data_IF_096424215589
#
_entry.id   IF_096424215589
#
_cell.length_a   1.000
_cell.length_b   1.000
_cell.length_c   1.000
_cell.angle_alpha   90.00
_cell.angle_beta   90.00
_cell.angle_gamma   90.00
#
_symmetry.space_group_name_H-M   'P 1'
#
loop_
_entity.id
_entity.type
_entity.pdbx_description
1 polymer ?
#
# COMPACT_ATOMS: atom_id res chain seq x y z
N UNK A 1 -14.68 -13.24 -37.58
CA UNK A 1 -14.23 -12.92 -36.72
C UNK A 1 -14.21 -12.39 -35.21
N UNK A 2 -14.50 -14.07 -34.75
CA UNK A 2 -15.31 -13.86 -33.38
C UNK A 2 -14.18 -13.08 -31.88
N UNK A 3 -15.52 -11.93 -31.58
CA UNK A 3 -14.18 -11.60 -30.23
C UNK A 3 -13.98 -12.20 -29.53
N UNK A 4 -13.05 -12.45 -29.26
CA UNK A 4 -12.60 -13.12 -27.34
C UNK A 4 -13.44 -12.50 -26.72
N UNK A 5 -14.02 -13.19 -25.68
CA UNK A 5 -14.23 -12.78 -24.47
C UNK A 5 -13.40 -12.73 -23.15
N UNK A 6 -13.63 -11.87 -22.33
CA UNK A 6 -12.75 -12.14 -21.18
C UNK A 6 -13.38 -12.27 -19.81
N UNK A 7 -12.84 -12.81 -18.96
CA UNK A 7 -13.93 -13.33 -17.70
C UNK A 7 -13.01 -12.81 -16.58
N UNK A 8 -13.70 -12.09 -15.73
CA UNK A 8 -13.65 -11.85 -13.97
C UNK A 8 -13.71 -13.24 -13.36
N UNK A 9 -12.16 -13.55 -12.69
CA UNK A 9 -12.27 -14.86 -11.76
C UNK A 9 -13.21 -15.01 -10.35
N UNK A 10 -13.43 -13.28 -10.08
CA UNK A 10 -13.93 -13.31 -8.90
C UNK A 10 -15.24 -13.21 -8.77
N UNK A 11 -15.44 -12.55 -9.71
CA UNK A 11 -17.26 -12.31 -9.94
C UNK A 11 -17.89 -12.88 -11.11
N UNK A 12 -17.14 -13.60 -12.37
CA UNK A 12 -17.79 -14.48 -13.10
C UNK A 12 -18.12 -13.24 -14.20
N UNK A 13 -18.07 -11.88 -14.50
CA UNK A 13 -18.35 -10.55 -15.18
C UNK A 13 -17.61 -10.86 -16.56
N UNK A 14 -18.08 -10.62 -17.46
CA UNK A 14 -17.58 -10.80 -18.49
C UNK A 14 -17.35 -9.35 -19.83
N UNK A 15 -16.22 -9.24 -20.62
CA UNK A 15 -15.96 -8.27 -20.70
C UNK A 15 -15.41 -8.04 -22.49
N UNK A 16 -15.81 -7.65 -23.24
CA UNK A 16 -15.40 -7.43 -24.83
C UNK A 16 -13.75 -7.05 -24.65
N UNK A 17 -13.41 -6.17 -23.71
CA UNK A 17 -11.99 -5.70 -23.99
C UNK A 17 -11.24 -6.10 -22.74
N UNK A 18 -9.82 -6.85 -22.51
CA UNK A 18 -8.96 -7.39 -21.84
C UNK A 18 -9.08 -5.77 -20.64
N UNK A 19 -8.82 -4.75 -21.61
CA UNK A 19 -8.05 -3.73 -20.77
C UNK A 19 -9.64 -2.92 -19.63
N UNK A 20 -10.73 -3.31 -20.21
CA UNK A 20 -11.87 -3.00 -19.22
C UNK A 20 -12.13 -4.54 -18.19
N UNK A 21 -11.77 -5.78 -18.18
CA UNK A 21 -11.13 -6.70 -17.20
C UNK A 21 -10.49 -6.34 -16.42
N UNK A 22 -9.00 -5.58 -16.66
CA UNK A 22 -8.04 -5.41 -15.39
C UNK A 22 -8.03 -4.01 -15.46
N UNK A 23 -8.97 -2.87 -15.44
CA UNK A 23 -9.58 -1.95 -15.12
C UNK A 23 -10.80 -2.51 -13.67
N UNK A 24 -11.49 -3.13 -13.88
CA UNK A 24 -12.69 -3.77 -12.86
C UNK A 24 -11.93 -4.48 -12.36
N UNK A 25 -10.60 -5.53 -12.20
CA UNK A 25 -9.92 -6.36 -11.44
C UNK A 25 -9.44 -5.56 -10.41
N UNK A 26 -8.90 -3.90 -10.71
CA UNK A 26 -7.88 -3.23 -9.80
C UNK A 26 -9.04 -2.54 -9.13
N UNK A 27 -10.34 -2.00 -9.57
CA UNK A 27 -11.04 -1.17 -8.31
C UNK A 27 -11.55 -2.27 -7.39
N UNK A 28 -11.84 -3.64 -7.92
CA UNK A 28 -12.05 -4.76 -7.03
C UNK A 28 -11.18 -4.95 -5.76
N UNK A 29 -10.09 -4.72 -6.37
CA UNK A 29 -9.09 -5.22 -5.14
C UNK A 29 -8.45 -3.96 -3.99
N UNK A 30 -8.63 -2.51 -5.11
CA UNK A 30 -8.98 -1.37 -4.57
C UNK A 30 -10.00 -1.78 -2.78
N UNK A 31 -11.12 -2.13 -3.47
CA UNK A 31 -12.29 -1.99 -2.46
C UNK A 31 -12.21 -2.94 -1.48
N UNK A 32 -11.90 -4.41 -1.82
CA UNK A 32 -11.23 -4.98 -0.88
C UNK A 32 -10.13 -4.45 -0.13
N UNK A 33 -9.05 -4.33 -0.29
CA UNK A 33 -8.21 -3.20 0.22
C UNK A 33 -8.75 -2.36 1.31
N UNK A 34 -9.65 -1.44 0.49
CA UNK A 34 -10.91 0.02 1.59
C UNK A 34 -11.52 -1.09 2.80
N UNK A 35 -11.61 -2.12 2.41
CA UNK A 35 -12.88 -2.89 3.35
C UNK A 35 -12.13 -2.97 4.67
N UNK A 36 -10.38 -3.35 4.62
CA UNK A 36 -10.08 -4.12 5.41
C UNK A 36 -9.48 -3.08 6.43
N UNK A 37 -9.55 -1.48 6.25
CA UNK A 37 -9.46 -0.76 7.43
C UNK A 37 -10.88 -0.43 8.16
N UNK A 38 -12.28 -0.94 7.84
CA UNK A 38 -13.27 -1.35 8.74
C UNK A 38 -13.28 -2.41 9.33
N UNK A 39 -12.77 -4.06 8.48
CA UNK A 39 -12.72 -5.27 9.40
C UNK A 39 -11.89 -5.11 10.06
N UNK A 40 -10.53 -4.77 9.87
CA UNK A 40 -9.12 -4.67 10.81
C UNK A 40 -8.31 -6.32 10.42
N UNK A 41 -9.14 -6.79 9.10
CA UNK A 41 -8.60 -8.01 8.50
C UNK A 41 -7.04 -7.54 8.27
N UNK A 42 -6.18 -8.58 8.58
CA UNK A 42 -4.09 -8.17 8.62
C UNK A 42 -4.02 -9.58 7.68
N UNK A 43 -4.03 -9.49 6.57
CA UNK A 43 -3.64 -11.47 6.16
C UNK A 43 -1.92 -11.30 5.51
N UNK A 44 -0.99 -10.57 5.60
CA UNK A 44 0.06 -10.41 5.61
C UNK A 44 0.86 -10.47 6.95
N UNK A 45 1.46 -11.59 7.30
CA UNK A 45 1.86 -11.89 8.96
C UNK A 45 3.60 -11.62 8.40
N UNK A 46 4.21 -11.07 9.40
CA UNK A 46 5.68 -11.45 9.78
C UNK A 46 5.95 -12.74 10.22
N UNK A 47 7.09 -13.47 9.30
CA UNK A 47 7.76 -14.86 9.58
C UNK A 47 8.74 -14.67 10.64
N UNK A 48 8.58 -13.49 10.66
CA UNK A 48 9.89 -13.32 12.31
C UNK A 48 8.91 -13.38 13.34
N UNK A 49 8.39 -12.48 13.27
CA UNK A 49 7.86 -12.03 14.33
C UNK A 49 6.22 -12.20 14.74
N UNK A 50 5.73 -12.88 13.68
CA UNK A 50 4.33 -13.06 13.54
C UNK A 50 3.67 -11.68 13.52
N UNK A 51 3.61 -10.69 13.51
CA UNK A 51 2.88 -9.65 13.61
C UNK A 51 2.15 -9.71 11.98
N UNK A 52 1.04 -9.19 12.30
CA UNK A 52 0.14 -9.06 11.16
C UNK A 52 -0.02 -7.82 10.16
N UNK A 53 -0.36 -7.61 9.34
CA UNK A 53 -0.58 -6.71 8.52
C UNK A 53 -1.83 -6.52 7.52
N UNK A 54 -2.49 -4.99 7.49
CA UNK A 54 -3.49 -5.32 6.44
C UNK A 54 -2.84 -5.34 5.09
N UNK A 55 -2.01 -4.66 4.63
CA UNK A 55 -0.85 -4.31 3.33
C UNK A 55 0.14 -5.11 3.35
N UNK A 56 0.56 -5.39 2.19
CA UNK A 56 2.31 -5.84 1.69
C UNK A 56 3.22 -4.88 2.26
N UNK A 57 2.60 -3.81 1.32
CA UNK A 57 3.59 -2.63 1.67
C UNK A 57 4.31 -2.24 3.21
N UNK A 58 3.35 -2.77 4.13
CA UNK A 58 3.67 -2.41 5.18
C UNK A 58 4.15 -3.55 6.15
N UNK A 59 3.95 -4.48 5.60
CA UNK A 59 4.60 -5.78 6.32
C UNK A 59 6.30 -5.99 5.39
N UNK A 60 6.43 -5.49 4.16
CA UNK A 60 7.77 -4.96 3.49
C UNK A 60 8.50 -3.45 4.23
N UNK A 61 7.81 -2.34 4.54
CA UNK A 61 8.44 -1.70 5.63
C UNK A 61 9.08 -2.51 7.21
N UNK A 62 8.12 -3.39 7.82
CA UNK A 62 8.33 -4.06 9.01
C UNK A 62 9.24 -4.51 8.32
N UNK A 63 9.75 -5.19 7.30
CA UNK A 63 10.63 -6.05 7.43
C UNK A 63 12.25 -5.70 8.09
N UNK A 64 12.15 -4.77 7.14
CA UNK A 64 13.63 -3.51 7.16
C UNK A 64 13.89 -3.16 8.76
N UNK A 65 12.70 -2.92 9.43
CA UNK A 65 13.06 -3.17 11.19
C UNK A 65 14.06 -4.34 11.61
N UNK A 66 13.63 -5.46 11.20
CA UNK A 66 14.32 -6.45 11.58
C UNK A 66 15.79 -6.42 10.97
N UNK A 67 16.35 -6.20 9.67
CA UNK A 67 17.14 -5.62 8.96
C UNK A 67 18.55 -4.32 9.29
N UNK A 68 17.66 -3.60 9.90
CA UNK A 68 17.86 -1.90 10.35
C UNK A 68 17.78 -1.38 8.95
N UNK A 69 17.18 -2.25 7.66
CA UNK A 69 17.53 -0.69 6.26
C UNK A 69 16.69 0.01 6.74
N UNK A 70 17.65 1.58 6.39
CA UNK A 70 17.12 2.65 6.31
C UNK A 70 17.66 3.27 5.12
N UNK A 71 17.23 3.30 4.08
CA UNK A 71 17.60 3.54 3.26
C UNK A 71 17.72 5.27 2.38
N UNK A 72 16.28 6.05 3.06
CA UNK A 72 15.59 6.91 3.47
C UNK A 72 16.68 7.93 4.36
N UNK A 73 17.81 9.06 3.51
CA UNK A 73 18.37 10.18 4.59
C UNK A 73 17.89 11.08 4.34
N UNK A 74 17.82 11.92 5.92
CA UNK A 74 17.11 13.38 5.76
C UNK A 74 18.45 13.95 5.70
N UNK A 75 18.49 14.98 4.77
CA UNK A 75 19.58 15.56 4.23
C UNK A 75 20.01 16.75 5.08
N UNK A 76 18.69 17.39 5.94
CA UNK A 76 19.38 18.29 7.12
C UNK A 76 20.14 17.94 8.26
N UNK A 77 19.40 16.70 8.81
CA UNK A 77 19.59 16.44 9.75
C UNK A 77 20.03 14.63 9.97
N UNK A 78 20.54 14.06 8.88
CA UNK A 78 21.22 12.84 8.88
C UNK A 78 20.20 11.82 9.54
N UNK A 79 19.17 11.95 9.41
CA UNK A 79 18.32 10.71 9.91
C UNK A 79 17.98 9.63 9.18
N UNK A 80 17.63 8.96 9.70
CA UNK A 80 17.39 7.52 8.44
C UNK A 80 16.10 6.86 8.60
N UNK A 81 15.68 6.59 7.55
CA UNK A 81 14.02 6.23 7.72
C UNK A 81 13.57 4.75 7.00
N UNK A 82 13.02 3.50 7.52
CA UNK A 82 12.72 2.54 6.17
C UNK A 82 11.90 2.97 5.24
N UNK A 83 11.28 3.73 5.04
CA UNK A 83 10.30 4.59 4.17
C UNK A 83 10.41 5.93 3.79
N UNK A 84 10.00 6.27 2.32
CA UNK A 84 9.87 7.72 1.73
C UNK A 84 8.88 8.18 2.36
N UNK A 85 7.53 7.80 2.39
CA UNK A 85 6.44 8.48 3.38
C UNK A 85 6.68 8.93 4.65
N UNK A 86 7.58 8.04 5.36
CA UNK A 86 7.78 8.66 7.08
C UNK A 86 9.29 9.65 6.76
N UNK A 87 10.18 9.92 6.05
CA UNK A 87 11.44 10.77 5.14
C UNK A 87 10.13 11.89 5.11
N UNK A 88 9.55 12.28 3.95
CA UNK A 88 8.51 13.35 3.55
C UNK A 88 8.03 14.16 5.28
N UNK A 89 6.83 13.13 5.91
CA UNK A 89 6.61 13.27 7.37
C UNK A 89 7.73 14.28 8.34
N UNK A 90 8.79 13.72 8.40
CA UNK A 90 10.06 14.29 9.09
C UNK A 90 10.40 15.50 8.69
N UNK A 91 10.44 15.58 7.25
CA UNK A 91 10.71 16.78 6.63
C UNK A 91 10.13 18.08 6.58
N UNK A 92 8.22 17.73 7.47
CA UNK A 92 7.46 18.80 8.03
C UNK A 92 8.08 19.15 8.73
N UNK A 93 8.88 19.05 9.92
CA UNK A 93 9.17 19.51 10.71
C UNK A 93 10.21 19.98 10.93
N UNK A 94 10.88 19.91 9.96
CA UNK A 94 12.22 21.09 9.80
C UNK A 94 11.25 22.00 9.15
N UNK A 95 10.52 22.10 8.29
CA UNK A 95 9.95 23.44 7.35
C UNK A 95 8.76 24.00 8.07
N UNK A 96 8.55 23.11 9.29
CA UNK A 96 6.97 23.29 10.44
C UNK A 96 5.75 23.67 9.41
N UNK A 97 5.86 23.08 8.23
CA UNK A 97 4.72 23.23 7.33
C UNK A 97 3.74 22.22 8.30
N UNK A 98 2.57 22.75 8.70
CA UNK A 98 1.24 22.48 9.22
C UNK A 98 0.13 22.66 7.85
N UNK A 99 0.05 21.49 7.62
CA UNK A 99 -1.47 21.53 5.88
C UNK A 99 -2.07 21.23 5.96
N UNK A 100 -2.56 20.70 7.52
CA UNK A 100 -3.72 20.25 7.65
C UNK A 100 -4.50 21.14 8.83
N UNK A 101 -5.45 22.18 8.74
CA UNK A 101 -6.01 23.04 9.71
C UNK A 101 -7.50 22.13 10.18
N UNK A 102 -7.88 22.75 11.11
CA UNK A 102 -9.72 22.12 11.57
C UNK A 102 -10.37 23.03 10.95
N UNK A 103 -11.66 23.03 10.00
CA UNK A 103 -12.32 23.61 9.32
C UNK A 103 -13.97 23.54 10.72
#
# INVERSE_FOLDING_TARGET
>A
MGKKLHFCPECGKCFPYKSSLVTHQKSHADLAKHQRSHTGEKPYSCSECGKCFSHKFRLSVHLKSHTGDKPFSCSECGKCFASKPNLVTHLRSHTGEKPYSCL
#
